data_IF_459698562810
#
_entry.id   IF_459698562810
#
_cell.length_a   1.000
_cell.length_b   1.000
_cell.length_c   1.000
_cell.angle_alpha   90.00
_cell.angle_beta   90.00
_cell.angle_gamma   90.00
#
_symmetry.space_group_name_H-M   'P 1'
#
loop_
_entity.id
_entity.type
_entity.pdbx_description
1 polymer ?
#
# COMPACT_ATOMS: atom_id res chain seq x y z
N UNK A 1 -24.83 25.32 14.71
CA UNK A 1 -24.80 24.35 13.58
C UNK A 1 -25.60 23.28 13.37
N UNK A 2 -25.90 23.18 11.82
CA UNK A 2 -26.20 21.52 11.75
C UNK A 2 -25.34 20.01 12.11
N UNK A 3 -25.44 19.24 12.82
CA UNK A 3 -24.57 18.08 13.26
C UNK A 3 -25.00 17.06 12.34
N UNK A 4 -24.18 16.63 11.40
CA UNK A 4 -24.14 15.48 10.29
C UNK A 4 -23.99 14.05 11.13
N UNK A 5 -24.76 13.24 11.08
CA UNK A 5 -24.02 12.01 11.99
C UNK A 5 -23.31 11.00 10.70
N UNK A 6 -21.97 10.73 11.28
CA UNK A 6 -21.00 9.83 10.33
C UNK A 6 -22.23 9.32 9.80
N UNK A 7 -21.87 8.71 8.29
CA UNK A 7 -22.68 7.79 7.89
C UNK A 7 -22.43 6.05 7.97
N UNK A 8 -22.13 5.59 9.15
CA UNK A 8 -20.68 4.61 9.04
C UNK A 8 -21.38 3.20 8.30
N UNK A 9 -22.68 2.92 8.20
CA UNK A 9 -23.02 1.70 7.27
C UNK A 9 -22.99 2.21 6.13
N UNK A 10 -22.75 3.15 5.26
CA UNK A 10 -22.45 3.66 4.22
C UNK A 10 -21.23 3.47 3.15
N UNK A 11 -20.22 3.95 4.79
CA UNK A 11 -18.85 4.05 4.79
C UNK A 11 -18.16 2.73 4.82
N UNK A 12 -18.68 1.77 5.53
CA UNK A 12 -18.59 0.30 5.69
C UNK A 12 -18.26 -0.37 4.37
N UNK A 13 -19.90 -0.42 3.83
CA UNK A 13 -19.90 -0.80 2.49
C UNK A 13 -19.02 -0.37 1.27
N UNK A 14 -18.83 0.60 1.41
CA UNK A 14 -17.88 1.48 0.06
C UNK A 14 -16.55 1.19 0.49
N UNK A 15 -15.74 1.07 1.65
CA UNK A 15 -14.73 0.41 2.24
C UNK A 15 -14.56 -1.11 2.21
N UNK A 16 -15.45 -2.16 2.18
CA UNK A 16 -15.98 -3.21 1.79
C UNK A 16 -15.62 -3.41 0.10
N UNK A 17 -16.60 -3.02 -0.37
CA UNK A 17 -16.25 -2.80 -1.99
C UNK A 17 -15.30 -2.69 -2.18
N UNK A 18 -14.35 -1.64 -2.15
CA UNK A 18 -13.14 -1.71 -2.15
C UNK A 18 -12.40 -1.91 -2.35
N UNK A 19 -11.99 -2.85 -0.76
CA UNK A 19 -10.93 -3.80 0.00
C UNK A 19 -11.33 -4.68 -1.41
N UNK A 20 -12.66 -5.28 -1.68
CA UNK A 20 -13.01 -6.91 -2.70
C UNK A 20 -12.62 -6.75 -3.93
N UNK A 21 -12.43 -4.88 -4.32
CA UNK A 21 -12.28 -4.69 -5.71
C UNK A 21 -10.38 -4.47 -5.60
N UNK A 22 -9.97 -4.08 -4.92
CA UNK A 22 -8.45 -3.86 -4.75
C UNK A 22 -7.91 -5.57 -5.10
N UNK A 23 -8.19 -6.30 -4.12
CA UNK A 23 -7.64 -7.79 -3.97
C UNK A 23 -8.13 -8.41 -5.09
N UNK A 24 -9.72 -8.05 -5.82
CA UNK A 24 -10.07 -9.14 -6.84
C UNK A 24 -8.89 -8.74 -7.87
N UNK A 25 -8.89 -7.13 -7.95
CA UNK A 25 -7.97 -7.10 -9.18
C UNK A 25 -6.36 -7.39 -9.10
N UNK A 26 -5.55 -7.32 -7.88
CA UNK A 26 -4.48 -7.86 -7.86
C UNK A 26 -4.28 -9.39 -7.94
N UNK A 27 -5.34 -10.12 -7.29
CA UNK A 27 -6.01 -11.46 -7.48
C UNK A 27 -5.36 -11.93 -9.43
N UNK A 28 -6.69 -11.20 -9.82
CA UNK A 28 -6.50 -11.43 -11.85
C UNK A 28 -5.26 -11.06 -12.27
N UNK A 29 -4.32 -9.70 -11.55
CA UNK A 29 -2.99 -9.44 -12.44
C UNK A 29 -2.31 -10.43 -12.36
N UNK A 30 -2.70 -11.00 -10.81
CA UNK A 30 -1.52 -12.70 -10.94
C UNK A 30 -1.69 -14.02 -12.11
N UNK A 31 -2.79 -13.76 -12.86
CA UNK A 31 -3.43 -15.25 -13.67
C UNK A 31 -3.57 -14.90 -14.67
N UNK A 32 -2.91 -13.38 -15.11
CA UNK A 32 -2.28 -12.64 -16.20
C UNK A 32 -0.77 -12.72 -17.00
N UNK A 33 -0.64 -13.47 -17.88
CA UNK A 33 0.67 -12.98 -18.64
C UNK A 33 0.87 -11.93 -19.72
N UNK A 34 -0.58 -12.06 -20.52
CA UNK A 34 0.08 -10.99 -21.59
C UNK A 34 -0.18 -9.67 -21.18
N UNK A 35 1.27 -8.68 -21.26
CA UNK A 35 1.47 -7.45 -20.70
C UNK A 35 0.24 -6.41 -21.03
N UNK A 36 -0.24 -6.69 -22.06
CA UNK A 36 -1.25 -5.53 -22.57
C UNK A 36 -2.81 -5.78 -21.44
N UNK A 37 -2.95 -7.27 -21.10
CA UNK A 37 -4.19 -7.35 -20.14
C UNK A 37 -3.77 -6.91 -18.71
N UNK A 38 -2.43 -7.01 -18.02
CA UNK A 38 -1.53 -6.37 -17.13
C UNK A 38 -1.96 -4.91 -16.86
N UNK A 39 -1.42 -4.40 -18.09
CA UNK A 39 -1.63 -2.93 -17.94
C UNK A 39 -3.09 -2.53 -17.86
N UNK A 40 -4.24 -2.89 -18.62
CA UNK A 40 -5.16 -2.78 -17.98
C UNK A 40 -5.63 -3.01 -16.76
N UNK A 41 -5.46 -4.08 -16.12
CA UNK A 41 -5.78 -4.19 -14.46
C UNK A 41 -5.27 -2.85 -13.79
N UNK A 42 -3.86 -2.75 -14.09
CA UNK A 42 -3.15 -1.58 -13.65
C UNK A 42 -3.64 -0.53 -13.46
N UNK A 43 -4.38 0.06 -14.56
CA UNK A 43 -5.26 1.29 -14.72
C UNK A 43 -6.36 1.20 -14.32
N UNK A 44 -7.65 -0.04 -14.07
CA UNK A 44 -8.80 -0.34 -13.07
C UNK A 44 -8.11 -0.52 -12.05
N UNK A 45 -6.89 -1.07 -11.24
CA UNK A 45 -6.18 -0.79 -10.03
C UNK A 45 -6.30 0.20 -9.45
N UNK A 46 -5.26 1.42 -10.35
CA UNK A 46 -5.26 2.52 -10.03
C UNK A 46 -6.30 3.56 -9.70
N UNK A 47 -7.88 3.11 -10.57
CA UNK A 47 -8.79 4.05 -10.42
C UNK A 47 -9.23 3.92 -8.93
N UNK A 48 -9.39 2.13 -8.79
CA UNK A 48 -9.83 1.87 -7.60
C UNK A 48 -9.44 2.53 -6.04
N UNK A 49 -7.87 2.30 -6.56
CA UNK A 49 -7.19 2.57 -5.19
C UNK A 49 -7.24 4.03 -5.18
N UNK A 50 -7.52 5.07 -6.19
CA UNK A 50 -7.66 6.49 -5.79
C UNK A 50 -8.63 6.68 -4.49
N UNK A 51 -9.68 5.88 -5.14
CA UNK A 51 -11.06 5.96 -4.37
C UNK A 51 -11.12 5.09 -2.62
N UNK A 52 -10.12 4.30 -2.76
CA UNK A 52 -9.70 3.59 -1.41
C UNK A 52 -8.45 4.64 -0.89
N UNK A 53 -8.13 5.19 -1.08
CA UNK A 53 -7.32 6.52 -0.51
C UNK A 53 -8.04 7.43 0.01
N UNK A 54 -9.40 8.09 -0.45
CA UNK A 54 -9.99 8.76 -0.35
C UNK A 54 -11.18 8.28 1.55
N UNK A 55 -10.85 7.09 1.64
CA UNK A 55 -11.59 6.12 2.21
C UNK A 55 -10.28 6.28 3.97
N UNK A 56 -9.06 5.52 3.52
CA UNK A 56 -7.96 5.93 4.17
C UNK A 56 -7.99 7.27 5.10
N UNK A 57 -8.22 8.36 3.74
CA UNK A 57 -8.15 9.96 4.46
C UNK A 57 -9.22 9.73 5.25
N UNK A 58 -10.12 9.54 5.02
CA UNK A 58 -11.59 9.69 5.96
C UNK A 58 -10.98 8.99 7.55
N UNK A 59 -10.20 8.14 7.64
CA UNK A 59 -9.97 7.40 8.76
C UNK A 59 -8.81 8.22 9.32
N UNK A 60 -7.97 8.27 8.66
CA UNK A 60 -6.87 9.80 8.99
C UNK A 60 -7.32 10.87 10.03
N UNK A 61 -8.19 11.32 9.37
CA UNK A 61 -9.33 12.39 9.98
C UNK A 61 -10.46 12.09 11.08
N UNK A 62 -10.21 10.57 11.32
CA UNK A 62 -11.27 10.35 12.25
C UNK A 62 -12.74 10.20 12.35
N UNK A 63 -13.29 10.57 10.99
CA UNK A 63 -14.64 10.53 10.28
C UNK A 63 -14.89 9.32 10.07
N UNK A 64 -14.72 8.27 9.29
CA UNK A 64 -14.93 7.06 8.70
C UNK A 64 -15.68 6.25 9.56
N UNK A 65 -15.61 6.50 10.83
CA UNK A 65 -16.41 5.29 11.97
C UNK A 65 -16.35 6.32 12.94
N UNK A 66 -17.62 6.57 13.55
CA UNK A 66 -18.09 7.20 14.83
C UNK A 66 -17.36 6.50 16.02
N UNK A 67 -17.22 4.94 16.29
CA UNK A 67 -16.47 4.72 16.33
C UNK A 67 -14.50 4.90 16.93
N UNK A 68 -13.57 5.29 17.42
CA UNK A 68 -12.84 5.86 17.38
C UNK A 68 -11.29 4.27 17.01
N UNK A 69 -11.57 3.14 17.75
CA UNK A 69 -10.76 1.94 17.48
C UNK A 69 -11.36 1.43 16.36
N UNK A 70 -12.45 1.16 15.89
CA UNK A 70 -12.90 0.41 14.60
C UNK A 70 -12.46 1.58 13.45
N UNK A 71 -12.87 2.98 13.43
CA UNK A 71 -12.25 3.87 12.30
C UNK A 71 -10.36 3.05 12.39
N UNK A 72 -9.63 3.35 13.42
CA UNK A 72 -7.96 3.20 13.04
C UNK A 72 -8.12 1.77 12.93
N UNK A 73 -9.16 0.90 12.87
CA UNK A 73 -8.68 -0.72 12.34
C UNK A 73 -9.20 -0.89 10.78
N UNK A 74 -10.21 -0.08 10.73
CA UNK A 74 -10.77 0.25 9.10
C UNK A 74 -9.59 0.87 8.43
N UNK A 75 -9.39 2.06 9.14
CA UNK A 75 -8.13 2.57 8.43
C UNK A 75 -6.38 1.90 8.25
N UNK A 76 -6.48 1.26 9.22
CA UNK A 76 -5.27 0.14 9.08
C UNK A 76 -5.47 -0.88 8.05
N UNK A 77 -6.01 -1.48 8.14
CA UNK A 77 -6.68 -2.57 7.10
C UNK A 77 -6.50 -1.53 5.32
N UNK A 78 -6.80 -0.44 5.55
CA UNK A 78 -6.97 0.30 4.28
C UNK A 78 -5.77 0.46 3.52
N UNK A 79 -4.98 0.62 4.55
CA UNK A 79 -2.63 1.12 4.67
C UNK A 79 -2.27 0.02 4.33
N UNK A 80 -3.02 -1.29 4.71
CA UNK A 80 -2.06 -2.47 4.01
C UNK A 80 -1.47 -1.89 2.39
N UNK A 81 -2.44 -1.78 1.70
CA UNK A 81 -2.38 -1.23 0.13
C UNK A 81 -0.98 -0.09 0.10
N UNK A 82 -0.55 0.24 0.61
CA UNK A 82 0.20 1.72 1.12
C UNK A 82 1.34 1.64 1.53
N UNK A 83 2.43 1.77 1.08
CA UNK A 83 4.30 1.68 1.46
C UNK A 83 4.17 1.78 2.96
N UNK A 84 3.08 2.45 3.80
CA UNK A 84 3.71 2.78 5.05
C UNK A 84 2.12 2.45 6.12
N UNK A 85 2.96 2.37 7.49
CA UNK A 85 1.53 2.11 8.76
C UNK A 85 0.85 3.39 8.62
N UNK A 86 -0.57 2.96 8.58
CA UNK A 86 -1.15 4.37 9.13
C UNK A 86 -0.92 5.18 9.93
N UNK A 87 -0.87 4.75 11.21
CA UNK A 87 -0.04 6.14 11.71
C UNK A 87 0.86 6.63 12.17
N UNK A 88 2.18 6.22 11.29
CA UNK A 88 2.76 7.46 10.17
C UNK A 88 2.09 8.04 8.61
N UNK A 89 1.19 7.18 8.25
CA UNK A 89 0.37 8.27 7.21
C UNK A 89 -0.22 9.51 7.95
N UNK A 90 -0.51 8.90 8.60
CA UNK A 90 -1.79 9.57 9.70
C UNK A 90 -1.27 10.80 10.07
N UNK A 91 -0.10 10.93 10.93
CA UNK A 91 0.97 12.03 11.68
C UNK A 91 1.08 12.84 10.45
N UNK A 92 2.09 12.25 9.30
CA UNK A 92 2.13 13.31 8.14
C UNK A 92 1.18 13.94 7.60
N UNK A 93 -0.08 13.28 7.27
CA UNK A 93 -1.60 14.32 7.06
C UNK A 93 -1.86 15.17 7.68
N UNK A 94 -2.50 14.71 9.30
CA UNK A 94 -2.22 15.62 10.24
C UNK A 94 -1.57 16.78 10.10
N UNK A 95 -0.05 16.35 10.21
CA UNK A 95 1.05 17.60 9.85
C UNK A 95 1.20 18.14 8.88
N UNK A 96 0.93 17.86 7.72
CA UNK A 96 0.44 18.84 6.43
C UNK A 96 0.06 19.44 7.01
N UNK A 97 -1.30 18.86 7.36
CA UNK A 97 -3.16 20.14 7.41
C UNK A 97 -2.63 21.11 8.68
N UNK A 98 -1.35 20.95 9.76
CA UNK A 98 -1.31 21.69 10.68
C UNK A 98 -0.16 22.97 9.40
N UNK A 99 0.62 22.61 8.90
CA UNK A 99 1.89 23.55 8.24
C UNK A 99 1.75 23.36 6.60
N UNK A 100 0.13 23.79 6.88
CA UNK A 100 0.01 23.81 5.20
C UNK A 100 -0.03 24.95 4.86
N UNK A 101 1.00 25.15 3.66
CA UNK A 101 1.56 26.50 3.11
C UNK A 101 2.53 26.98 3.56
N UNK A 102 3.00 26.22 4.38
CA UNK A 102 4.40 27.16 5.27
C UNK A 102 5.37 26.57 4.66
N UNK A 103 6.52 27.15 4.86
CA UNK A 103 8.12 26.47 4.70
C UNK A 103 8.25 24.78 5.47
N UNK A 104 7.92 24.88 6.45
CA UNK A 104 8.40 23.52 7.13
C UNK A 104 7.73 22.29 6.11
N UNK A 105 6.62 22.86 5.31
CA UNK A 105 6.36 21.60 4.13
C UNK A 105 6.69 21.73 3.13
N UNK A 106 7.50 22.50 2.54
CA UNK A 106 8.23 22.75 1.57
C UNK A 106 9.21 22.26 1.12
N UNK A 107 9.56 20.86 1.31
CA UNK A 107 10.62 19.65 1.07
C UNK A 107 11.32 19.68 -0.43
N UNK A 108 10.11 20.32 -1.38
CA UNK A 108 10.30 19.86 -2.72
C UNK A 108 10.38 21.52 -3.05
N UNK A 109 10.64 22.64 -2.27
CA UNK A 109 11.04 23.92 -2.60
C UNK A 109 12.51 24.30 -3.11
N UNK A 110 12.96 24.99 -3.54
CA UNK A 110 14.19 26.00 -3.23
C UNK A 110 14.16 27.00 -2.39
N UNK A 111 14.83 27.67 -1.48
CA UNK A 111 14.55 28.96 -1.16
C UNK A 111 15.45 29.46 -1.14
N UNK A 112 15.68 30.57 -1.90
CA UNK A 112 17.40 31.44 -1.97
C UNK A 112 18.61 30.96 -1.03
N UNK A 113 17.97 30.87 0.26
CA UNK A 113 19.35 30.86 1.43
C UNK A 113 19.30 29.31 1.88
N UNK A 114 18.65 28.59 0.77
CA UNK A 114 18.75 26.88 0.87
C UNK A 114 19.81 26.36 0.03
N UNK A 115 20.49 25.47 1.02
CA UNK A 115 21.54 24.56 0.36
C UNK A 115 21.25 23.72 -0.38
N UNK A 116 21.72 23.95 -1.40
CA UNK A 116 21.46 22.57 -2.78
C UNK A 116 21.73 21.02 -1.74
N UNK A 117 22.93 21.12 -1.50
CA UNK A 117 23.67 19.95 -0.79
C UNK A 117 22.25 19.26 0.20
N UNK A 118 21.88 20.11 1.41
CA UNK A 118 20.82 19.41 1.65
C UNK A 118 18.87 19.12 1.22
N UNK A 119 19.05 20.08 0.41
CA UNK A 119 17.87 19.31 -0.55
C UNK A 119 17.96 18.47 -1.52
N UNK A 120 18.88 18.56 -2.33
CA UNK A 120 19.47 17.09 -2.67
C UNK A 120 19.08 15.64 -1.63
N UNK A 121 19.92 15.87 -0.56
CA UNK A 121 19.84 14.72 0.87
C UNK A 121 18.40 14.45 1.03
N UNK A 122 17.33 15.90 1.36
CA UNK A 122 16.55 15.55 1.51
C UNK A 122 15.28 14.89 0.27
N UNK A 123 15.41 14.97 -0.55
CA UNK A 123 15.03 14.79 -1.50
C UNK A 123 15.08 13.42 -2.36
N UNK A 124 16.62 13.12 -3.05
CA UNK A 124 17.44 11.64 -3.01
C UNK A 124 16.85 10.50 -1.35
N UNK A 125 17.12 11.07 -0.33
CA UNK A 125 17.19 10.32 0.56
C UNK A 125 15.43 10.09 1.29
N UNK A 126 14.90 11.15 1.10
CA UNK A 126 13.13 10.50 0.73
C UNK A 126 12.72 9.21 -0.11
N UNK A 127 13.49 9.73 -1.33
CA UNK A 127 12.98 8.83 -2.89
C UNK A 127 13.18 7.43 -2.39
N UNK A 128 15.12 7.67 -2.14
CA UNK A 128 15.59 6.42 -1.80
C UNK A 128 15.52 5.71 -0.66
N UNK A 129 14.50 6.16 0.39
CA UNK A 129 13.88 5.39 1.89
C UNK A 129 12.16 4.95 1.22
N UNK A 130 11.86 5.84 0.67
CA UNK A 130 10.23 5.07 0.06
C UNK A 130 10.02 3.87 -1.12
N UNK A 131 11.38 4.04 -2.17
CA UNK A 131 11.79 2.76 -3.07
C UNK A 131 12.23 1.95 -2.21
N UNK A 132 13.17 1.96 -0.89
CA UNK A 132 13.80 0.30 -0.22
C UNK A 132 11.91 0.00 1.10
N UNK A 133 11.16 0.87 1.04
CA UNK A 133 10.11 0.42 1.94
C UNK A 133 9.01 -0.69 0.60
N UNK A 134 9.26 0.27 -0.36
CA UNK A 134 8.28 -0.52 -2.00
C UNK A 134 9.20 -1.87 -1.83
N UNK A 135 10.29 -2.01 -2.18
CA UNK A 135 11.06 -3.26 -2.07
C UNK A 135 10.88 -4.27 -0.73
N UNK A 136 11.23 -3.57 0.37
CA UNK A 136 10.79 -4.86 1.68
C UNK A 136 9.39 -4.88 1.47
N UNK A 137 8.21 -4.33 1.07
CA UNK A 137 7.41 -5.23 0.60
C UNK A 137 6.85 -6.07 -0.60
N UNK A 138 7.80 -5.97 -1.12
CA UNK A 138 8.02 -6.65 -2.76
C UNK A 138 8.57 -8.23 -1.88
N UNK A 139 9.82 -7.95 -1.22
CA UNK A 139 10.26 -9.07 -1.27
C UNK A 139 9.54 -10.02 0.36
N UNK A 140 8.41 -9.25 0.85
CA UNK A 140 7.64 -9.57 2.33
C UNK A 140 6.14 -10.66 1.22
N UNK A 141 6.10 -9.98 -0.16
CA UNK A 141 5.50 -11.07 -0.81
C UNK A 141 6.10 -12.15 -1.67
N UNK A 142 7.41 -11.83 -2.00
CA UNK A 142 8.75 -13.39 -2.40
C UNK A 142 8.64 -14.26 -1.20
N UNK A 143 8.67 -13.90 0.22
CA UNK A 143 9.19 -14.78 1.30
C UNK A 143 7.24 -15.48 1.97
N UNK A 144 6.29 -14.83 1.72
CA UNK A 144 5.01 -15.63 1.94
C UNK A 144 4.93 -16.98 0.39
N UNK A 145 5.07 -16.19 -0.85
CA UNK A 145 5.35 -17.37 -1.50
C UNK A 145 6.06 -18.44 -1.51
N UNK A 146 7.29 -18.35 -0.83
CA UNK A 146 8.51 -19.57 -0.78
C UNK A 146 7.88 -19.99 0.78
N UNK A 147 7.28 -19.65 1.35
CA UNK A 147 6.56 -20.20 3.00
C UNK A 147 5.01 -20.84 2.54
N UNK A 148 4.33 -20.76 1.25
CA UNK A 148 2.94 -21.36 0.98
C UNK A 148 3.97 -22.50 0.09
N UNK A 149 5.53 -22.46 -0.89
CA UNK A 149 5.89 -23.58 -1.59
C UNK A 149 6.46 -24.72 -0.90
N UNK A 150 6.76 -24.30 0.78
CA UNK A 150 7.42 -25.27 1.44
C UNK A 150 6.95 -26.60 1.39
N UNK A 151 5.80 -26.77 1.20
CA UNK A 151 4.88 -27.91 1.41
C UNK A 151 4.59 -29.09 0.33
N UNK A 152 5.08 -27.98 -0.86
CA UNK A 152 5.36 -28.80 -2.21
C UNK A 152 6.75 -29.88 -2.62
N UNK A 153 7.59 -29.03 -1.92
CA UNK A 153 9.28 -29.43 -2.12
C UNK A 153 9.09 -30.65 -1.30
N UNK A 154 8.65 -30.53 -0.48
CA UNK A 154 8.74 -31.74 1.14
C UNK A 154 8.53 -33.09 0.58
N UNK A 155 7.01 -33.02 -0.34
CA UNK A 155 6.47 -33.73 -0.63
C UNK A 155 6.79 -34.58 -2.33
N UNK A 156 7.93 -33.91 -3.06
CA UNK A 156 8.80 -34.28 -4.16
C UNK A 156 9.61 -36.00 -3.43
N UNK A 157 8.60 -37.04 -3.30
CA UNK A 157 10.22 -38.17 -3.53
C UNK A 157 11.30 -38.05 -4.59
N UNK A 158 12.46 -38.20 -4.25
CA UNK A 158 13.49 -38.32 -5.04
C UNK A 158 13.20 -39.52 -5.89
N UNK A 159 13.32 -38.79 -7.34
CA UNK A 159 12.86 -39.90 -8.74
C UNK A 159 14.43 -41.19 -8.42
N UNK A 160 14.08 -41.97 -8.29
CA UNK A 160 14.68 -42.78 -8.40
C UNK A 160 15.52 -42.89 -9.88
N UNK A 161 17.19 -42.91 -9.85
CA UNK A 161 17.91 -42.57 -11.06
C UNK A 161 18.28 -44.04 -11.62
N UNK A 162 17.46 -44.24 -12.76
CA UNK A 162 17.23 -45.24 -13.34
C UNK A 162 18.94 -44.59 -14.42
N UNK A 163 20.03 -44.97 -13.67
CA UNK A 163 21.38 -45.23 -14.55
C UNK A 163 21.51 -46.51 -14.78
N UNK A 164 21.44 -47.05 -16.69
CA UNK A 164 22.07 -47.87 -16.67
C UNK A 164 23.43 -48.56 -16.50
N UNK A 165 23.50 -49.65 -15.09
CA UNK A 165 24.96 -49.87 -15.22
C UNK A 165 25.78 -50.20 -16.56
N UNK A 166 26.65 -49.43 -17.56
CA UNK A 166 26.93 -50.05 -18.22
C UNK A 166 27.84 -51.24 -18.26
N UNK A 167 27.88 -52.14 -18.83
CA UNK A 167 28.98 -53.64 -18.81
C UNK A 167 29.62 -53.29 -20.13
#
# INVERSE_FOLDING_TARGET
MKTFAIPARRNLVVASAQLIAMLSLLGAAGQVTPWWAGALLALGYGVVMNSGYAMRHEAEHGILLPHRGLNDAVGTVLALFFSAPFHLIRQGHIGHHIRNRSDDEAFDLYFENASRFWKCGQLYGTRYAAARFVEADADMIDFSHWLVALPQEAAREPQPTNQPALV
#
